data_IF_763991258082
#
_entry.id   IF_763991258082
#
_cell.length_a   1.000
_cell.length_b   1.000
_cell.length_c   1.000
_cell.angle_alpha   90.00
_cell.angle_beta   90.00
_cell.angle_gamma   90.00
#
_symmetry.space_group_name_H-M   'P 1'
#
loop_
_entity.id
_entity.type
_entity.pdbx_description
1 polymer ?
#
# COMPACT_ATOMS: atom_id res chain seq x y z
N UNK A 1 23.97 -5.34 11.30
CA UNK A 1 23.36 -6.35 11.96
C UNK A 1 23.47 -7.20 11.44
N UNK A 2 24.04 -8.44 12.25
CA UNK A 2 23.71 -10.15 11.44
C UNK A 2 22.66 -10.96 11.74
N UNK A 3 22.80 -12.18 11.18
CA UNK A 3 21.22 -13.14 10.82
C UNK A 3 20.74 -12.92 12.69
N UNK A 4 21.72 -13.41 13.78
CA UNK A 4 20.71 -13.86 14.86
C UNK A 4 20.96 -12.50 15.49
N UNK A 5 21.55 -11.47 15.37
CA UNK A 5 21.01 -10.64 15.83
C UNK A 5 19.95 -9.73 15.73
N UNK A 6 19.61 -10.03 13.83
CA UNK A 6 18.19 -9.76 13.01
C UNK A 6 17.17 -11.16 13.62
N UNK A 7 17.50 -12.01 14.55
CA UNK A 7 16.20 -13.00 14.77
C UNK A 7 16.04 -12.79 16.15
N UNK A 8 16.87 -12.09 17.25
CA UNK A 8 16.85 -11.63 18.32
C UNK A 8 15.79 -10.34 18.40
N UNK A 9 16.08 -9.40 17.34
CA UNK A 9 15.53 -8.18 17.13
C UNK A 9 14.06 -8.32 16.60
N UNK A 10 14.26 -9.25 15.79
CA UNK A 10 12.58 -9.62 14.54
C UNK A 10 11.71 -10.81 15.80
N UNK A 11 12.10 -11.03 17.09
CA UNK A 11 11.30 -11.67 18.03
C UNK A 11 10.94 -10.35 18.54
N UNK A 12 11.97 -9.64 19.13
CA UNK A 12 11.25 -8.45 20.05
C UNK A 12 9.96 -7.71 19.47
N UNK A 13 10.42 -7.48 18.36
CA UNK A 13 9.15 -6.73 17.63
C UNK A 13 8.16 -7.32 17.34
N UNK A 14 8.02 -8.64 17.07
CA UNK A 14 6.62 -9.24 16.95
C UNK A 14 6.57 -9.70 17.83
N UNK A 15 6.74 -9.69 19.28
CA UNK A 15 6.32 -10.04 20.82
C UNK A 15 5.76 -8.13 20.85
N UNK A 16 6.48 -7.20 20.86
CA UNK A 16 5.97 -5.52 20.89
C UNK A 16 4.79 -5.91 19.65
N UNK A 17 5.01 -5.71 18.69
CA UNK A 17 3.55 -5.56 17.91
C UNK A 17 2.29 -6.36 18.34
N UNK A 18 2.15 -7.91 19.01
CA UNK A 18 1.25 -8.89 19.68
C UNK A 18 0.87 -7.63 21.02
N UNK A 19 1.35 -7.27 21.79
CA UNK A 19 1.36 -6.38 22.98
C UNK A 19 0.97 -5.22 22.60
N UNK A 20 1.08 -4.45 21.85
CA UNK A 20 0.66 -3.39 21.53
C UNK A 20 -0.70 -3.57 20.77
N UNK A 21 -1.00 -4.55 19.66
CA UNK A 21 -2.41 -4.46 18.92
C UNK A 21 -3.34 -4.73 20.54
N UNK A 22 -2.78 -5.74 21.21
CA UNK A 22 -4.22 -6.24 22.08
C UNK A 22 -4.28 -5.75 22.93
N UNK A 23 -3.53 -4.66 23.67
CA UNK A 23 -3.41 -3.31 24.67
C UNK A 23 -3.91 -2.06 23.82
N UNK A 24 -4.13 -1.78 22.38
CA UNK A 24 -4.11 -0.62 21.76
C UNK A 24 -5.88 0.20 22.42
N UNK A 25 -6.46 -0.67 23.05
CA UNK A 25 -6.97 0.35 24.25
C UNK A 25 -7.22 0.71 25.34
N UNK A 26 -6.04 0.75 25.65
CA UNK A 26 -5.16 1.22 26.50
C UNK A 26 -4.63 3.18 26.30
N UNK A 27 -4.41 2.99 24.76
CA UNK A 27 -3.91 4.24 25.12
C UNK A 27 -4.67 5.53 24.59
N UNK A 28 -4.06 6.27 24.16
CA UNK A 28 -5.08 7.94 23.63
C UNK A 28 -5.06 7.91 22.38
N UNK A 29 -5.86 7.72 21.71
CA UNK A 29 -6.35 7.34 20.22
C UNK A 29 -5.93 8.67 19.09
N UNK A 30 -5.83 9.93 19.95
CA UNK A 30 -5.03 11.26 19.02
C UNK A 30 -3.93 11.60 19.89
N UNK A 31 -2.85 11.64 19.68
CA UNK A 31 -1.69 12.35 20.04
C UNK A 31 -1.77 13.62 20.81
N UNK A 32 -1.00 14.55 21.77
CA UNK A 32 -0.96 15.57 22.07
C UNK A 32 0.32 16.21 22.12
N UNK A 33 0.73 16.00 20.96
CA UNK A 33 1.98 17.04 20.86
C UNK A 33 1.85 18.26 19.53
N UNK A 34 2.49 19.09 19.24
CA UNK A 34 2.33 20.18 18.33
C UNK A 34 2.94 19.52 17.63
N UNK A 35 2.86 20.51 16.15
CA UNK A 35 4.22 20.32 14.44
C UNK A 35 5.14 20.45 15.17
N UNK A 36 6.22 19.39 14.85
CA UNK A 36 7.92 19.97 15.17
C UNK A 36 8.11 18.97 16.53
N UNK A 37 6.99 18.32 17.17
CA UNK A 37 8.03 17.91 18.08
C UNK A 37 8.79 17.20 18.43
N UNK A 38 9.19 16.06 17.23
CA UNK A 38 9.76 15.28 17.03
C UNK A 38 11.37 15.65 16.99
N UNK A 39 11.49 16.63 16.11
CA UNK A 39 12.80 16.76 15.77
C UNK A 39 14.13 17.16 17.29
N UNK A 40 13.44 17.80 18.19
CA UNK A 40 14.44 17.80 19.26
C UNK A 40 14.65 16.77 19.99
N UNK A 41 13.91 15.45 19.91
CA UNK A 41 13.93 14.08 20.20
C UNK A 41 14.63 13.06 19.70
N UNK A 42 15.53 13.80 18.67
CA UNK A 42 16.37 13.18 17.67
C UNK A 42 17.35 13.32 17.87
N UNK A 43 18.66 12.69 17.13
CA UNK A 43 20.11 13.61 16.98
C UNK A 43 19.96 14.59 15.31
N UNK A 44 20.40 15.37 14.82
CA UNK A 44 20.50 16.86 14.40
C UNK A 44 20.89 16.10 13.16
N UNK A 45 22.25 15.28 13.02
CA UNK A 45 22.47 14.39 12.04
C UNK A 45 22.38 12.59 12.13
N UNK A 46 22.24 12.28 11.38
CA UNK A 46 22.77 10.55 11.42
C UNK A 46 23.81 10.20 11.71
N UNK A 47 23.46 9.16 12.69
CA UNK A 47 24.83 8.25 12.97
C UNK A 47 26.08 8.04 12.14
N UNK A 48 27.53 8.33 12.52
CA UNK A 48 28.22 7.85 11.47
C UNK A 48 28.42 6.15 11.73
N UNK A 49 28.14 5.67 13.06
CA UNK A 49 28.30 4.22 13.61
C UNK A 49 27.01 3.55 13.64
N UNK A 50 26.60 2.44 13.64
CA UNK A 50 25.76 1.39 13.62
C UNK A 50 25.46 1.71 15.53
N UNK A 51 23.84 1.87 15.72
CA UNK A 51 23.46 2.10 16.98
C UNK A 51 23.16 0.87 17.57
N UNK A 52 22.73 0.18 18.57
CA UNK A 52 22.33 -0.75 18.94
C UNK A 52 20.97 -1.11 18.65
N UNK A 53 20.03 -2.28 18.37
CA UNK A 53 18.90 -2.77 17.82
C UNK A 53 17.85 -2.41 18.91
N UNK A 54 18.61 -2.13 20.20
CA UNK A 54 17.36 -2.25 21.93
C UNK A 54 17.82 -0.80 22.11
N UNK A 55 18.37 0.04 21.88
CA UNK A 55 18.01 1.75 21.45
C UNK A 55 17.17 2.19 20.51
N UNK A 56 17.34 1.41 19.43
CA UNK A 56 16.21 1.88 18.56
C UNK A 56 14.68 1.61 19.01
N UNK A 57 14.51 0.09 19.41
CA UNK A 57 13.60 -0.10 19.94
C UNK A 57 12.96 0.35 21.12
N UNK A 58 13.45 0.87 22.10
CA UNK A 58 13.37 1.78 23.13
C UNK A 58 12.90 3.02 22.50
N UNK A 59 13.49 3.37 21.35
CA UNK A 59 12.95 4.99 20.87
C UNK A 59 11.55 5.22 20.22
N UNK A 60 11.10 3.75 19.86
CA UNK A 60 9.29 3.29 19.74
C UNK A 60 8.74 3.61 20.34
N UNK A 61 8.42 3.56 21.75
CA UNK A 61 7.97 4.20 22.82
C UNK A 61 8.13 5.79 23.50
N UNK A 62 9.85 6.14 23.29
CA UNK A 62 10.02 7.09 23.90
C UNK A 62 9.79 8.25 22.81
N UNK A 63 10.05 7.78 21.62
CA UNK A 63 9.64 9.34 20.47
C UNK A 63 8.48 8.78 19.60
N UNK A 64 8.80 7.66 18.94
CA UNK A 64 7.36 7.20 18.12
C UNK A 64 6.11 7.87 18.49
N UNK A 65 5.79 6.47 19.34
CA UNK A 65 4.51 6.25 19.95
C UNK A 65 3.74 7.84 20.57
N UNK A 66 4.22 8.56 21.10
CA UNK A 66 3.89 9.89 21.60
C UNK A 66 2.85 10.51 20.53
N UNK A 67 3.37 10.80 19.37
CA UNK A 67 3.09 11.32 18.07
C UNK A 67 2.30 10.23 17.28
N UNK A 68 1.91 9.04 17.94
CA UNK A 68 1.24 7.89 16.69
C UNK A 68 -0.71 8.05 17.21
N UNK A 69 -1.19 8.75 15.76
CA UNK A 69 -2.69 8.41 15.92
C UNK A 69 -3.07 6.77 15.92
N UNK A 70 -3.53 6.56 16.40
CA UNK A 70 -3.90 4.44 17.04
C UNK A 70 -4.88 4.52 16.47
N UNK A 71 -5.10 4.02 15.12
CA UNK A 71 -5.91 3.63 13.69
C UNK A 71 -6.76 3.06 13.83
N UNK A 72 -5.79 1.53 14.57
CA UNK A 72 -6.94 0.18 15.13
C UNK A 72 -7.14 0.71 16.66
N UNK A 73 -7.05 1.35 17.05
CA UNK A 73 -8.35 1.57 18.26
C UNK A 73 -9.39 1.70 18.24
N UNK A 74 -10.21 0.90 18.66
CA UNK A 74 -12.04 0.59 18.91
C UNK A 74 -12.42 1.89 19.23
N UNK A 75 -11.89 2.57 19.67
CA UNK A 75 -12.17 4.35 19.75
C UNK A 75 -11.85 5.14 18.67
N UNK A 76 -11.08 5.05 17.37
CA UNK A 76 -11.15 6.01 16.54
C UNK A 76 -11.88 5.63 15.37
N UNK A 77 -12.90 6.45 15.44
CA UNK A 77 -14.03 6.76 14.16
C UNK A 77 -13.67 8.10 13.25
N UNK A 78 -12.51 8.46 12.61
CA UNK A 78 -12.36 9.37 11.60
C UNK A 78 -11.92 8.73 10.58
N UNK A 79 -12.88 9.19 9.33
CA UNK A 79 -12.13 8.71 7.97
C UNK A 79 -12.70 7.19 7.73
N UNK A 80 -11.89 6.73 6.99
CA UNK A 80 -12.26 5.11 6.69
C UNK A 80 -11.14 4.21 7.36
N UNK A 81 -11.44 3.08 7.56
CA UNK A 81 -11.11 2.12 8.40
C UNK A 81 -9.08 1.97 7.61
N UNK A 82 -8.14 1.70 8.69
CA UNK A 82 -6.84 1.08 7.75
C UNK A 82 -7.07 -0.30 7.81
N UNK A 83 -6.69 -1.27 6.75
CA UNK A 83 -6.82 -2.82 7.32
C UNK A 83 -5.60 -2.84 7.79
N UNK A 84 -5.53 -3.94 9.00
CA UNK A 84 -4.62 -4.56 9.35
C UNK A 84 -4.92 -6.17 9.88
N UNK A 85 -3.85 -6.47 9.96
CA UNK A 85 -4.20 -8.17 10.16
C UNK A 85 -2.94 -8.85 10.97
N UNK A 86 -2.92 -10.17 12.00
CA UNK A 86 -1.52 -10.60 12.01
C UNK A 86 -1.31 -11.20 10.86
N UNK A 87 -1.63 -12.25 9.79
CA UNK A 87 -1.88 -12.75 8.84
C UNK A 87 -0.86 -11.93 7.47
N UNK A 88 -1.34 -10.75 7.57
CA UNK A 88 -0.71 -9.78 7.05
C UNK A 88 0.61 -9.41 7.34
N UNK A 89 0.62 -8.79 8.14
CA UNK A 89 2.33 -8.40 8.69
C UNK A 89 3.21 -9.66 8.52
N UNK A 90 2.86 -11.02 9.25
CA UNK A 90 3.46 -12.06 8.50
C UNK A 90 3.87 -12.05 6.83
N UNK A 91 2.74 -12.30 6.17
CA UNK A 91 3.01 -11.91 5.02
C UNK A 91 3.84 -10.82 4.06
N UNK A 92 4.26 -9.83 4.82
CA UNK A 92 4.93 -8.38 4.83
C UNK A 92 6.30 -8.99 5.21
N UNK A 93 6.47 -9.49 6.29
CA UNK A 93 8.14 -9.67 6.59
C UNK A 93 8.31 -10.82 5.45
N UNK A 94 7.82 -11.56 4.76
CA UNK A 94 8.19 -12.50 4.04
C UNK A 94 8.29 -11.94 2.34
N UNK A 95 7.88 -11.01 2.34
CA UNK A 95 7.92 -10.02 0.96
C UNK A 95 9.04 -8.92 0.96
N UNK A 96 9.14 -8.48 2.13
CA UNK A 96 10.14 -7.44 1.98
C UNK A 96 11.78 -8.54 2.89
N UNK A 97 11.50 -9.42 3.00
CA UNK A 97 13.19 -10.82 2.93
C UNK A 97 13.24 -11.34 1.24
N UNK A 98 11.94 -11.28 0.18
CA UNK A 98 12.10 -11.98 -1.50
C UNK A 98 12.58 -10.80 -1.99
N UNK A 99 12.03 -9.10 -1.59
CA UNK A 99 11.80 -7.95 -2.77
C UNK A 99 12.47 -8.50 -3.81
N UNK A 100 11.20 -8.88 -4.45
CA UNK A 100 11.32 -9.62 -5.95
C UNK A 100 10.51 -8.04 -6.22
N UNK A 101 10.80 -7.49 -7.83
CA UNK A 101 10.56 -6.49 -8.39
C UNK A 101 9.84 -7.25 -9.35
N UNK A 102 8.58 -7.09 -9.86
CA UNK A 102 7.60 -7.65 -10.64
C UNK A 102 7.71 -7.08 -11.84
N UNK A 103 8.07 -6.44 -12.33
CA UNK A 103 7.94 -5.23 -13.20
C UNK A 103 7.87 -5.89 -14.67
N UNK A 104 8.08 -7.23 -14.57
CA UNK A 104 7.96 -7.89 -16.11
C UNK A 104 7.81 -9.83 -15.63
N UNK A 105 7.05 -10.11 -16.35
CA UNK A 105 6.72 -11.77 -15.75
C UNK A 105 8.23 -12.57 -15.28
N UNK A 106 9.29 -12.55 -16.18
CA UNK A 106 10.23 -12.98 -15.99
C UNK A 106 11.12 -12.65 -14.89
N UNK A 107 10.75 -10.95 -14.71
CA UNK A 107 11.77 -10.36 -13.32
C UNK A 107 11.16 -11.05 -12.09
N UNK A 108 9.79 -11.67 -12.23
CA UNK A 108 9.95 -12.49 -11.33
C UNK A 108 8.54 -13.09 -11.67
N UNK A 109 8.22 -14.64 -11.86
CA UNK A 109 6.93 -15.50 -12.11
C UNK A 109 6.11 -15.35 -11.26
N UNK A 110 6.61 -16.02 -10.01
CA UNK A 110 6.10 -16.19 -8.58
C UNK A 110 5.15 -14.75 -8.33
N UNK A 111 5.72 -13.63 -8.14
CA UNK A 111 5.31 -12.32 -7.97
C UNK A 111 4.13 -12.20 -9.03
N UNK A 112 4.03 -12.59 -10.57
CA UNK A 112 2.74 -12.39 -11.39
C UNK A 112 1.85 -13.27 -11.44
N UNK A 113 2.09 -14.62 -11.20
CA UNK A 113 1.38 -15.59 -11.27
C UNK A 113 0.76 -16.14 -10.45
N UNK A 114 0.54 -15.48 -8.70
CA UNK A 114 0.23 -15.46 -7.30
C UNK A 114 -0.76 -13.84 -7.37
N UNK A 115 -0.37 -13.32 -7.70
CA UNK A 115 -1.20 -12.14 -7.95
C UNK A 115 -2.34 -12.42 -8.81
N UNK A 116 -2.00 -12.88 -10.15
CA UNK A 116 -3.62 -13.35 -11.11
C UNK A 116 -4.39 -14.07 -10.56
N UNK A 117 -4.15 -15.13 -9.61
CA UNK A 117 -5.11 -16.31 -8.62
C UNK A 117 -5.36 -16.05 -7.90
N UNK A 118 -5.26 -14.68 -7.13
CA UNK A 118 -5.77 -14.67 -5.84
C UNK A 118 -6.91 -13.15 -6.60
N UNK A 119 -6.65 -12.58 -7.34
CA UNK A 119 -7.75 -11.68 -7.94
C UNK A 119 -8.78 -12.02 -8.59
N UNK A 120 -8.64 -13.53 -9.07
CA UNK A 120 -9.85 -14.15 -9.65
C UNK A 120 -10.33 -14.77 -8.27
N UNK A 121 -9.75 -15.08 -7.12
CA UNK A 121 -10.48 -15.51 -6.18
C UNK A 121 -11.30 -14.04 -5.51
N UNK A 122 -10.79 -12.49 -5.27
CA UNK A 122 -11.33 -12.01 -4.73
C UNK A 122 -12.45 -11.56 -5.59
N UNK A 123 -11.90 -11.55 -6.72
CA UNK A 123 -13.10 -11.15 -8.14
C UNK A 123 -14.05 -12.17 -8.03
N UNK A 124 -14.50 -13.41 -7.67
CA UNK A 124 -15.24 -14.24 -7.27
C UNK A 124 -16.18 -14.15 -6.37
N UNK A 125 -15.26 -13.63 -4.74
CA UNK A 125 -15.85 -13.42 -3.82
C UNK A 125 -16.09 -12.24 -3.48
N UNK A 126 -16.60 -11.41 -4.16
CA UNK A 126 -17.31 -9.96 -4.59
C UNK A 126 -18.21 -10.03 -5.51
N UNK A 127 -18.30 -11.27 -6.45
CA UNK A 127 -19.14 -11.44 -7.22
C UNK A 127 -19.36 -10.35 -8.54
N UNK A 128 -18.04 -10.28 -9.00
CA UNK A 128 -17.61 -9.88 -10.42
C UNK A 128 -18.41 -10.20 -11.46
N UNK A 129 -18.26 -9.64 -12.13
CA UNK A 129 -18.67 -10.72 -14.05
C UNK A 129 -17.77 -11.42 -14.44
N UNK A 130 -18.25 -12.52 -15.16
CA UNK A 130 -17.04 -13.46 -15.72
C UNK A 130 -16.05 -12.88 -16.36
N UNK A 131 -16.44 -11.63 -17.02
CA UNK A 131 -15.63 -10.82 -18.20
C UNK A 131 -14.45 -10.13 -17.39
N UNK A 132 -13.94 -10.43 -15.98
CA UNK A 132 -12.82 -9.46 -15.37
C UNK A 132 -12.33 -10.45 -14.99
N UNK A 133 -12.41 -11.36 -15.24
CA UNK A 133 -11.49 -12.73 -13.93
C UNK A 133 -10.55 -13.10 -15.22
N UNK A 134 -9.46 -13.83 -15.18
CA UNK A 134 -8.23 -13.96 -16.44
C UNK A 134 -8.70 -15.28 -16.17
N UNK A 135 -9.45 -15.89 -15.01
CA UNK A 135 -8.95 -17.17 -15.83
C UNK A 135 -10.63 -17.72 -16.12
N UNK A 136 -11.19 -16.94 -16.65
CA UNK A 136 -12.77 -17.14 -18.17
C UNK A 136 -11.37 -17.13 -19.74
N UNK A 137 -10.65 -16.79 -19.94
CA UNK A 137 -10.03 -16.82 -20.93
C UNK A 137 -10.12 -15.85 -21.94
N UNK A 138 -10.89 -14.60 -21.51
CA UNK A 138 -11.15 -13.37 -22.02
C UNK A 138 -9.92 -12.70 -21.83
N UNK A 139 -9.97 -11.07 -21.98
CA UNK A 139 -8.68 -10.03 -22.56
C UNK A 139 -8.71 -9.19 -21.09
N UNK A 140 -8.99 -9.76 -20.28
CA UNK A 140 -9.14 -8.73 -18.92
C UNK A 140 -8.81 -9.47 -17.75
N UNK A 141 -8.27 -8.96 -16.55
CA UNK A 141 -8.35 -10.07 -15.22
C UNK A 141 -8.03 -8.66 -14.30
N UNK A 142 -7.67 -8.72 -13.33
CA UNK A 142 -6.96 -7.88 -12.28
C UNK A 142 -5.82 -7.41 -11.72
N UNK A 143 -5.43 -6.53 -11.25
CA UNK A 143 -3.95 -5.95 -10.91
C UNK A 143 -4.19 -5.51 -9.58
N UNK A 144 -3.11 -5.67 -8.53
CA UNK A 144 -3.12 -5.11 -7.56
C UNK A 144 -2.03 -3.35 -7.56
N UNK A 145 -2.86 -2.29 -7.28
CA UNK A 145 -2.57 -1.07 -7.38
C UNK A 145 -1.96 -0.26 -5.77
N UNK A 146 -1.55 0.56 -5.79
CA UNK A 146 -1.19 0.98 -4.46
C UNK A 146 -2.20 2.04 -3.60
N UNK A 147 -3.33 2.55 -4.50
CA UNK A 147 -4.11 3.12 -4.13
C UNK A 147 -5.60 3.40 -5.69
N UNK A 148 -6.79 3.52 -4.51
CA UNK A 148 -7.84 3.09 -5.55
C UNK A 148 -7.76 4.66 -6.63
N UNK A 149 -6.87 6.25 -5.83
CA UNK A 149 -7.07 6.83 -6.77
C UNK A 149 -6.08 6.87 -7.66
N UNK A 150 -4.54 6.20 -7.44
CA UNK A 150 -4.04 5.64 -8.90
C UNK A 150 -4.95 5.22 -9.64
N UNK A 151 -5.54 3.90 -9.39
CA UNK A 151 -6.64 2.87 -10.06
C UNK A 151 -7.30 4.02 -11.07
N UNK A 152 -7.86 4.92 -10.25
CA UNK A 152 -9.14 5.73 -10.88
C UNK A 152 -8.04 6.54 -11.93
N UNK A 153 -6.76 6.90 -11.89
CA UNK A 153 -6.09 7.91 -12.54
C UNK A 153 -5.87 6.65 -13.75
N UNK A 154 -5.28 5.68 -13.47
CA UNK A 154 -4.62 4.70 -14.68
C UNK A 154 -6.02 4.59 -15.63
N UNK A 155 -7.26 4.20 -15.03
CA UNK A 155 -8.84 4.10 -15.50
C UNK A 155 -8.74 5.23 -16.62
N UNK A 156 -8.74 6.32 -16.04
CA UNK A 156 -8.87 7.42 -16.84
C UNK A 156 -7.95 7.49 -18.28
N UNK A 157 -6.63 7.18 -17.91
CA UNK A 157 -5.64 7.50 -18.98
C UNK A 157 -6.08 6.22 -20.28
N UNK A 158 -6.39 5.31 -19.57
CA UNK A 158 -6.45 4.10 -20.60
C UNK A 158 -7.67 4.67 -21.33
N UNK A 159 -8.52 5.08 -20.42
CA UNK A 159 -10.30 5.93 -21.46
C UNK A 159 -9.71 7.07 -22.32
N UNK A 160 -8.75 7.91 -22.24
CA UNK A 160 -8.43 8.51 -22.87
C UNK A 160 -7.57 8.11 -24.06
N UNK A 161 -6.71 7.17 -23.47
CA UNK A 161 -5.94 6.62 -24.72
C UNK A 161 -6.59 5.64 -25.61
N UNK A 162 -7.96 5.05 -25.35
CA UNK A 162 -8.91 4.80 -26.40
C UNK A 162 -9.64 5.26 -27.27
N UNK A 163 -10.13 6.42 -26.52
CA UNK A 163 -10.82 7.73 -27.01
C UNK A 163 -9.98 8.55 -28.05
N UNK A 164 -8.69 8.52 -27.95
CA UNK A 164 -7.44 9.02 -28.99
C UNK A 164 -7.31 8.52 -30.27
N UNK A 165 -7.14 7.11 -29.84
CA UNK A 165 -7.09 5.78 -30.99
C UNK A 165 -8.55 5.94 -32.16
N UNK A 166 -9.74 5.74 -31.36
CA UNK A 166 -10.95 5.45 -31.79
C UNK A 166 -11.07 7.07 -32.85
N UNK A 167 -10.41 8.08 -32.14
CA UNK A 167 -11.44 9.22 -33.29
C UNK A 167 -9.91 9.22 -34.32
N UNK A 168 -8.91 9.28 -33.91
CA UNK A 168 -7.85 9.19 -35.65
C UNK A 168 -8.17 7.97 -36.09
N UNK A 169 -9.01 6.43 -35.84
CA UNK A 169 -9.18 5.75 -36.86
C UNK A 169 -10.23 6.31 -37.76
N UNK A 170 -11.29 7.41 -37.13
CA UNK A 170 -11.87 7.60 -38.09
C UNK A 170 -11.78 9.15 -38.57
N UNK A 171 -10.60 9.95 -38.40
CA UNK A 171 -10.28 11.34 -39.41
C UNK A 171 -8.67 11.15 -38.99
N UNK A 172 -7.70 10.39 -39.46
CA UNK A 172 -6.46 10.46 -39.31
C UNK A 172 -5.55 11.34 -39.42
N UNK A 173 -6.46 12.45 -39.66
CA UNK A 173 -5.48 13.82 -39.92
C UNK A 173 -5.71 15.01 -38.43
N UNK A 174 -6.02 14.27 -37.23
CA UNK A 174 -6.82 15.14 -36.16
C UNK A 174 -5.33 15.06 -35.37
N UNK A 175 -4.97 16.19 -35.05
CA UNK A 175 -4.17 16.22 -34.36
C UNK A 175 -4.68 16.03 -32.83
N UNK A 176 -3.76 15.00 -32.60
CA UNK A 176 -4.58 14.68 -30.88
C UNK A 176 -4.34 15.77 -29.98
N UNK A 177 -3.75 16.71 -29.97
CA UNK A 177 -3.78 18.13 -28.84
C UNK A 177 -5.79 18.35 -29.22
N UNK A 178 -6.21 17.90 -30.42
CA UNK A 178 -7.42 19.07 -30.74
C UNK A 178 -8.48 18.05 -30.38
N UNK A 179 -8.10 16.55 -30.39
CA UNK A 179 -8.73 15.56 -29.47
C UNK A 179 -8.85 15.70 -28.24
N UNK A 180 -7.73 15.73 -27.43
CA UNK A 180 -7.86 15.43 -26.18
C UNK A 180 -8.22 17.23 -25.46
N UNK A 181 -8.17 18.45 -26.18
CA UNK A 181 -9.15 19.60 -25.85
C UNK A 181 -10.49 19.42 -25.64
N UNK A 182 -11.09 18.07 -26.32
CA UNK A 182 -12.79 18.18 -26.36
C UNK A 182 -13.47 16.89 -25.84
N UNK A 183 -12.30 16.44 -24.72
CA UNK A 183 -12.52 15.34 -23.59
C UNK A 183 -13.04 16.08 -22.52
N UNK A 184 -13.94 15.20 -21.80
CA UNK A 184 -14.38 15.68 -20.91
C UNK A 184 -14.79 14.27 -20.09
N UNK A 185 -14.59 14.24 -18.37
CA UNK A 185 -14.63 13.19 -17.80
C UNK A 185 -15.79 13.74 -16.75
N UNK A 186 -16.88 12.90 -16.27
CA UNK A 186 -17.56 12.85 -15.06
C UNK A 186 -17.20 12.26 -13.68
N UNK A 187 -17.72 12.93 -12.49
CA UNK A 187 -17.70 11.79 -11.07
C UNK A 187 -19.14 12.75 -10.94
N UNK A 188 -19.29 11.90 -9.76
CA UNK A 188 -20.57 12.35 -9.02
C UNK A 188 -19.42 13.88 -7.81
N UNK A 189 -20.65 15.15 -7.67
CA UNK A 189 -20.47 15.40 -6.73
C UNK A 189 -20.65 16.05 -5.06
N UNK A 190 -21.18 14.20 -4.80
CA UNK A 190 -21.11 13.85 -3.69
C UNK A 190 -20.10 12.86 -3.40
#
# INVERSE_FOLDING_TARGET
MEANQFKEFGKAMIDYTAEYLENIRDRRVLPTVEPGYLRPLIPENAPEKPEKWEDVLKDVERVIMPGITHWHSPRFHAYFPTANSYPAIVADILSGAIACIGFSWIASPACTELEVVMLDWLGKAIGLPNEFLACSGGKAGGVIQGTASEATLVALLGAKAKAITAAKKKNPELKESDIIAKLVGYTSSK
#
